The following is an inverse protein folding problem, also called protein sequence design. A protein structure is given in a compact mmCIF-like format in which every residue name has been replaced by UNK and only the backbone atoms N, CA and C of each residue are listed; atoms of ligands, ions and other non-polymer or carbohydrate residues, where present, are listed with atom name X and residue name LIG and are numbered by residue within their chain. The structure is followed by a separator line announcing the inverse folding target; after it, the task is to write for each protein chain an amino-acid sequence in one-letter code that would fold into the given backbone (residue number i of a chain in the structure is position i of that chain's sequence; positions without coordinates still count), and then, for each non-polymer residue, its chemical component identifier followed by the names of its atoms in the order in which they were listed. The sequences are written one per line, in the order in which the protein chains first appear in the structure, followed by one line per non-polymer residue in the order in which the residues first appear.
data_IF_855896022799
#
_entry.id   IF_855896022799
#
_cell.length_a   1.000
_cell.length_b   1.000
_cell.length_c   1.000
_cell.angle_alpha   90.00
_cell.angle_beta   90.00
_cell.angle_gamma   90.00
#
_symmetry.space_group_name_H-M   'P 1'
#
loop_
_entity.id
_entity.type
_entity.pdbx_description
1 polymer ?
#
# COMPACT_ATOMS: atom_id res chain seq x y z
N UNK A 1 -43.40 0.31 51.52
CA UNK A 1 -43.01 -0.30 50.71
C UNK A 1 -42.08 -0.09 48.93
N UNK A 2 -40.82 -0.13 49.55
CA UNK A 2 -40.12 0.62 48.66
C UNK A 2 -40.09 -0.32 47.44
N UNK A 3 -40.76 0.10 46.20
CA UNK A 3 -40.32 -0.83 45.00
C UNK A 3 -39.02 -1.02 44.81
N UNK A 4 -38.46 -2.52 44.99
CA UNK A 4 -36.82 -2.52 44.47
C UNK A 4 -36.75 -2.83 42.94
N UNK A 5 -37.07 -1.77 42.14
CA UNK A 5 -36.71 -2.45 40.70
C UNK A 5 -34.80 -2.79 40.67
N UNK A 6 -35.22 -4.19 40.55
CA UNK A 6 -33.38 -4.86 40.38
C UNK A 6 -33.07 -3.89 39.40
N UNK A 7 -31.83 -3.32 39.28
CA UNK A 7 -31.39 -2.60 38.41
C UNK A 7 -31.16 -3.81 37.04
N UNK A 8 -31.37 -4.08 36.06
CA UNK A 8 -31.31 -5.11 34.78
C UNK A 8 -29.73 -5.17 34.73
N UNK A 9 -29.17 -6.25 34.48
CA UNK A 9 -27.92 -6.98 34.49
C UNK A 9 -27.25 -6.14 33.20
N UNK A 10 -26.73 -5.15 33.24
CA UNK A 10 -26.11 -4.74 31.84
C UNK A 10 -25.40 -5.90 30.99
N UNK A 11 -25.32 -6.45 30.30
CA UNK A 11 -24.61 -7.44 29.18
C UNK A 11 -23.47 -6.34 28.34
N UNK A 12 -22.93 -6.76 27.80
CA UNK A 12 -21.50 -6.20 27.07
C UNK A 12 -21.83 -5.56 26.08
N UNK A 13 -22.94 -5.96 25.57
CA UNK A 13 -23.84 -5.77 24.13
C UNK A 13 -24.66 -4.06 24.65
N UNK A 14 -25.34 -4.27 25.46
CA UNK A 14 -25.92 -3.06 25.94
C UNK A 14 -24.67 -2.01 26.44
N UNK A 15 -23.43 -2.45 26.92
CA UNK A 15 -22.24 -1.12 27.19
C UNK A 15 -21.83 -0.56 25.75
N UNK A 16 -21.56 -2.00 25.10
CA UNK A 16 -21.18 -1.18 23.26
C UNK A 16 -22.36 -0.16 22.75
N UNK A 17 -23.49 -0.48 22.39
CA UNK A 17 -24.48 0.43 22.41
C UNK A 17 -24.72 1.73 23.22
N UNK A 18 -24.50 1.49 24.58
CA UNK A 18 -24.66 2.77 25.40
C UNK A 18 -23.77 3.51 24.77
N UNK A 19 -22.17 2.96 24.78
CA UNK A 19 -21.06 3.95 24.13
C UNK A 19 -21.04 4.50 22.83
N UNK A 20 -21.78 3.52 21.73
CA UNK A 20 -21.69 4.11 20.48
C UNK A 20 -22.97 5.33 20.07
N UNK A 21 -24.24 5.15 21.24
CA UNK A 21 -24.85 5.47 20.79
C UNK A 21 -24.67 7.05 22.20
N UNK A 22 -23.70 7.08 22.91
CA UNK A 22 -23.71 8.51 23.40
C UNK A 22 -21.62 9.40 22.93
N UNK A 23 -21.18 8.42 22.01
CA UNK A 23 -20.12 8.91 21.14
C UNK A 23 -20.86 9.82 19.73
N UNK A 24 -22.41 9.26 19.29
CA UNK A 24 -22.63 9.77 18.38
C UNK A 24 -23.78 10.92 18.46
N UNK A 25 -23.52 11.54 20.01
CA UNK A 25 -24.46 12.51 20.20
C UNK A 25 -23.23 13.48 20.77
N UNK A 26 -21.72 13.43 20.36
CA UNK A 26 -20.31 14.40 21.02
C UNK A 26 -20.35 15.29 19.48
N UNK A 27 -20.86 16.37 19.61
CA UNK A 27 -20.53 17.13 18.60
C UNK A 27 -19.29 18.13 19.19
N UNK A 28 -19.02 18.26 17.67
CA UNK A 28 -17.62 19.27 17.74
C UNK A 28 -17.11 20.10 18.72
N UNK A 29 -18.83 21.29 19.05
CA UNK A 29 -18.34 22.18 19.76
C UNK A 29 -18.20 21.28 21.44
N UNK A 30 -18.60 20.12 21.94
CA UNK A 30 -18.10 19.56 22.98
C UNK A 30 -16.20 18.56 22.84
N UNK A 31 -16.13 18.35 21.87
CA UNK A 31 -14.80 17.61 21.52
C UNK A 31 -13.81 19.69 21.82
N UNK A 32 -14.36 20.57 21.26
CA UNK A 32 -13.50 21.82 21.16
C UNK A 32 -13.32 22.44 22.56
N UNK A 33 -14.54 22.26 23.25
CA UNK A 33 -14.68 22.72 24.64
C UNK A 33 -13.71 21.98 25.84
N UNK A 34 -14.24 20.05 25.26
CA UNK A 34 -13.06 19.69 26.20
C UNK A 34 -11.37 20.12 25.68
N UNK A 35 -10.89 20.10 25.28
CA UNK A 35 -9.50 21.11 24.84
C UNK A 35 -9.44 21.76 25.56
N UNK A 36 -10.28 23.00 25.15
CA UNK A 36 -9.81 24.43 25.95
C UNK A 36 -9.71 23.96 27.50
N UNK A 37 -11.20 23.23 28.18
CA UNK A 37 -10.81 22.91 29.87
C UNK A 37 -9.50 22.51 30.19
N UNK A 38 -8.56 21.39 29.30
CA UNK A 38 -8.07 21.00 29.53
C UNK A 38 -6.46 21.57 29.03
N UNK A 39 -6.76 22.98 28.43
CA UNK A 39 -5.78 23.97 28.68
C UNK A 39 -4.96 23.35 27.39
N UNK A 40 -5.31 22.36 26.71
CA UNK A 40 -4.13 21.88 25.69
C UNK A 40 -4.99 23.12 24.18
N UNK A 41 -5.45 23.38 24.30
CA UNK A 41 -6.44 24.32 22.73
C UNK A 41 -6.98 25.95 24.00
N UNK A 42 -5.98 26.97 24.00
CA UNK A 42 -6.16 28.19 24.46
C UNK A 42 -6.67 28.83 23.75
N UNK A 43 -7.54 29.71 24.94
CA UNK A 43 -8.70 30.58 24.32
C UNK A 43 -8.53 31.92 23.52
N UNK A 44 -7.04 31.82 23.28
CA UNK A 44 -6.53 32.97 22.68
C UNK A 44 -6.62 33.08 21.28
N UNK A 45 -6.74 31.83 20.81
CA UNK A 45 -6.37 31.27 19.23
C UNK A 45 -7.65 31.96 18.73
N UNK A 46 -7.98 32.84 18.29
CA UNK A 46 -9.23 33.23 17.20
C UNK A 46 -8.47 33.58 15.69
N UNK A 47 -7.00 33.26 15.87
CA UNK A 47 -6.70 33.02 14.93
C UNK A 47 -6.39 31.73 14.26
N UNK A 48 -7.16 31.10 13.62
CA UNK A 48 -7.43 29.49 13.22
C UNK A 48 -6.30 29.54 12.16
N UNK A 49 -5.93 30.40 11.10
CA UNK A 49 -5.03 30.76 9.97
C UNK A 49 -3.64 30.36 10.59
N UNK A 50 -3.60 30.79 11.53
CA UNK A 50 -1.68 30.77 12.51
C UNK A 50 -2.22 29.49 12.76
N UNK A 51 -2.62 28.79 13.35
CA UNK A 51 -2.71 27.17 14.04
C UNK A 51 -2.66 26.22 13.01
N UNK A 52 -3.84 26.22 11.60
CA UNK A 52 -3.31 25.88 10.61
C UNK A 52 -2.06 25.98 10.07
N UNK A 53 -1.29 26.66 9.74
CA UNK A 53 -0.16 26.88 8.83
C UNK A 53 0.93 26.08 10.02
N UNK A 54 0.82 26.50 11.19
CA UNK A 54 1.39 25.75 12.07
C UNK A 54 1.57 24.09 12.40
N UNK A 55 0.23 23.74 12.16
CA UNK A 55 -0.49 22.45 12.63
C UNK A 55 -0.09 21.54 11.12
N UNK A 56 0.00 22.20 9.31
CA UNK A 56 0.12 21.89 8.20
C UNK A 56 2.08 21.72 8.60
N UNK A 57 2.51 22.59 8.51
CA UNK A 57 4.09 22.59 8.60
C UNK A 57 4.69 21.23 9.86
N UNK A 58 4.10 21.27 10.96
CA UNK A 58 4.16 19.59 11.79
C UNK A 58 2.98 18.43 11.26
N UNK A 59 2.11 18.46 10.44
CA UNK A 59 2.66 16.91 9.50
C UNK A 59 2.95 17.09 8.68
N UNK A 60 3.82 17.66 7.90
CA UNK A 60 5.06 17.77 7.37
C UNK A 60 5.76 17.17 7.35
N UNK A 61 6.38 17.83 9.00
CA UNK A 61 7.78 17.58 9.26
C UNK A 61 7.39 15.89 9.96
N UNK A 62 6.52 15.85 10.57
CA UNK A 62 6.41 14.00 10.97
C UNK A 62 5.71 13.07 10.08
N UNK A 63 5.34 13.56 8.86
CA UNK A 63 5.47 12.88 7.08
C UNK A 63 6.63 12.69 7.34
N UNK A 64 7.52 13.50 7.24
CA UNK A 64 8.93 13.62 6.53
C UNK A 64 10.08 12.39 7.66
N UNK A 65 9.72 12.54 8.84
CA UNK A 65 10.26 11.30 9.73
C UNK A 65 9.92 9.93 9.79
N UNK A 66 8.65 9.49 9.48
CA UNK A 66 7.98 8.61 9.16
C UNK A 66 8.41 7.97 7.54
N UNK A 67 8.75 8.60 6.68
CA UNK A 67 9.04 8.00 5.24
C UNK A 67 10.67 7.70 5.77
N UNK A 68 11.40 8.88 6.34
CA UNK A 68 13.02 8.28 6.67
C UNK A 68 12.63 7.34 7.65
N UNK A 69 11.96 7.02 8.44
CA UNK A 69 11.98 5.74 9.10
C UNK A 69 11.60 4.28 8.22
N UNK A 70 10.85 4.66 7.13
CA UNK A 70 10.28 3.54 6.19
C UNK A 70 11.22 3.44 5.04
N UNK A 71 12.10 4.07 4.76
CA UNK A 71 13.46 3.90 3.88
C UNK A 71 14.32 2.98 4.75
N UNK A 72 14.80 3.50 5.91
CA UNK A 72 15.14 2.87 7.18
C UNK A 72 15.19 1.09 7.45
N UNK A 73 13.79 0.96 7.35
CA UNK A 73 13.49 0.00 7.69
C UNK A 73 13.40 -1.44 6.09
N UNK A 74 12.64 -0.60 5.19
CA UNK A 74 12.48 -1.65 3.87
C UNK A 74 14.03 -1.62 2.65
N UNK A 75 14.92 0.18 2.96
CA UNK A 75 15.97 -0.27 1.91
C UNK A 75 15.88 1.10 1.21
N UNK A 76 16.88 1.82 1.18
CA UNK A 76 16.39 3.11 -0.03
C UNK A 76 15.88 2.50 -1.03
N UNK A 77 15.84 1.63 -2.00
CA UNK A 77 15.41 1.26 -2.97
C UNK A 77 14.02 0.83 -3.52
N UNK A 78 13.20 0.72 -2.43
CA UNK A 78 11.95 0.69 -2.04
C UNK A 78 11.30 2.05 -1.98
N UNK A 79 10.75 2.27 -2.94
CA UNK A 79 10.15 3.69 -3.39
C UNK A 79 8.85 4.01 -2.65
N UNK A 80 8.32 3.33 -1.03
CA UNK A 80 7.31 2.96 -0.52
C UNK A 80 6.64 4.24 0.62
N UNK A 81 5.89 4.97 -0.26
CA UNK A 81 5.22 6.69 0.74
C UNK A 81 5.03 6.22 1.64
N UNK A 82 4.87 7.19 2.82
CA UNK A 82 4.52 7.03 3.77
C UNK A 82 2.31 6.30 3.53
N UNK A 83 2.06 6.56 2.59
CA UNK A 83 0.39 6.57 2.51
C UNK A 83 0.52 5.19 2.42
N UNK A 84 1.46 4.77 1.02
CA UNK A 84 1.21 3.22 1.00
C UNK A 84 1.57 2.38 1.96
N UNK A 85 2.50 2.66 2.84
CA UNK A 85 3.15 2.27 4.16
C UNK A 85 1.74 1.82 5.44
N UNK A 86 0.97 2.85 5.49
CA UNK A 86 0.34 3.01 6.34
C UNK A 86 -1.62 2.33 5.45
N UNK A 87 -1.54 2.55 4.35
CA UNK A 87 -2.85 1.78 3.50
C UNK A 87 -2.14 0.44 3.46
N UNK A 88 -1.36 -0.40 4.04
CA UNK A 88 -1.59 -1.68 3.59
C UNK A 88 -2.51 -2.51 4.19
N UNK A 89 -3.21 -2.47 5.55
CA UNK A 89 -4.48 -3.25 6.45
C UNK A 89 -5.94 -2.87 5.17
N UNK A 90 -6.21 -1.30 4.40
CA UNK A 90 -7.09 -0.99 3.63
C UNK A 90 -6.99 -1.60 2.10
N UNK A 91 -5.81 -2.50 1.96
CA UNK A 91 -5.55 -3.12 0.88
C UNK A 91 -5.93 -4.54 1.13
N UNK A 92 -5.49 -4.86 1.84
CA UNK A 92 -6.04 -6.30 2.49
C UNK A 92 -7.36 -6.58 2.72
N UNK A 93 -7.99 -7.67 1.53
CA UNK A 93 -9.02 -7.70 1.96
C UNK A 93 -9.96 -8.21 2.88
N UNK A 94 -10.99 -7.51 3.19
CA UNK A 94 -11.37 -8.09 4.60
C UNK A 94 -11.51 -9.57 4.85
N UNK A 95 -11.33 -10.26 5.93
CA UNK A 95 -11.54 -12.00 5.99
C UNK A 95 -12.94 -12.41 5.24
N UNK A 96 -13.66 -11.91 5.45
CA UNK A 96 -14.52 -11.85 4.70
C UNK A 96 -14.53 -11.54 2.55
N UNK A 97 -13.94 -10.81 2.59
CA UNK A 97 -14.00 -10.89 0.93
C UNK A 97 -12.34 -12.08 0.63
N UNK A 98 -12.02 -12.72 1.47
CA UNK A 98 -10.89 -13.92 1.17
C UNK A 98 -12.02 -15.19 0.98
N UNK A 99 -12.69 -15.22 0.35
CA UNK A 99 -13.42 -16.65 -0.28
C UNK A 99 -12.76 -17.59 0.42
N UNK A 100 -13.45 -18.17 1.77
CA UNK A 100 -13.40 -19.14 2.36
C UNK A 100 -11.99 -20.01 1.40
N UNK A 101 -11.04 -19.38 2.21
CA UNK A 101 -9.68 -20.74 1.49
C UNK A 101 -10.08 -21.69 2.25
N UNK A 102 -10.58 -22.87 2.02
CA UNK A 102 -10.68 -24.20 2.37
C UNK A 102 -9.83 -24.34 3.79
N UNK A 103 -9.78 -24.84 4.91
CA UNK A 103 -8.52 -25.13 5.49
C UNK A 103 -7.58 -26.37 4.93
N UNK A 104 -8.04 -26.89 3.90
CA UNK A 104 -7.16 -28.12 3.34
C UNK A 104 -6.40 -27.52 2.24
N UNK A 105 -6.47 -26.47 1.29
CA UNK A 105 -5.83 -25.13 0.81
C UNK A 105 -4.78 -24.20 1.73
N UNK A 106 -4.73 -24.21 2.87
CA UNK A 106 -3.89 -23.77 3.99
C UNK A 106 -3.30 -25.20 3.81
N UNK A 107 -3.16 -25.66 4.33
CA UNK A 107 -2.84 -27.32 4.90
C UNK A 107 -1.94 -27.71 3.69
N UNK A 108 -1.98 -27.58 2.13
CA UNK A 108 -1.65 -28.17 1.24
C UNK A 108 -0.50 -27.09 0.74
N UNK A 109 -0.93 -26.26 1.19
CA UNK A 109 0.37 -24.57 1.00
C UNK A 109 1.31 -25.46 1.86
N UNK A 110 1.27 -25.58 3.31
CA UNK A 110 2.09 -25.43 4.29
C UNK A 110 2.78 -26.91 3.99
N UNK A 111 2.15 -28.05 3.22
CA UNK A 111 2.97 -29.19 2.96
C UNK A 111 3.60 -28.98 1.44
N UNK A 112 3.76 -28.33 0.94
CA UNK A 112 4.32 -28.10 -0.37
C UNK A 112 3.60 -28.76 -1.48
N UNK A 113 2.94 -29.26 -1.69
CA UNK A 113 1.76 -29.43 -2.86
C UNK A 113 1.49 -28.24 -3.79
N UNK A 114 2.05 -28.31 -5.03
CA UNK A 114 2.17 -27.02 -5.50
C UNK A 114 0.08 -27.52 -5.70
N UNK A 115 -0.67 -26.52 -5.55
CA UNK A 115 -1.82 -26.40 -5.55
C UNK A 115 -1.78 -25.31 -7.13
N UNK A 116 -1.86 -25.38 -8.44
CA UNK A 116 -1.86 -24.54 -9.20
C UNK A 116 -2.95 -23.86 -9.17
N UNK A 117 -2.95 -22.79 -8.79
CA UNK A 117 -4.15 -21.60 -8.48
C UNK A 117 -4.71 -21.36 -9.85
N UNK A 118 -5.83 -21.75 -10.36
CA UNK A 118 -6.51 -21.50 -11.32
C UNK A 118 -7.10 -20.10 -10.81
N UNK A 119 -6.36 -19.22 -11.82
CA UNK A 119 -6.66 -18.08 -11.73
C UNK A 119 -7.57 -17.84 -12.55
N UNK A 120 -8.95 -17.07 -12.02
CA UNK A 120 -9.88 -16.82 -12.93
C UNK A 120 -9.86 -16.25 -14.30
N UNK A 121 -11.29 -17.13 -15.26
CA UNK A 121 -11.01 -17.17 -16.57
C UNK A 121 -11.25 -15.95 -17.36
N UNK A 122 -10.69 -14.92 -16.87
CA UNK A 122 -10.93 -13.69 -17.77
C UNK A 122 -10.13 -12.54 -18.31
N UNK A 123 -8.25 -12.79 -17.55
CA UNK A 123 -7.35 -12.35 -18.16
C UNK A 123 -6.42 -13.78 -18.52
N UNK A 124 -6.59 -14.44 -19.06
CA UNK A 124 -5.13 -15.01 -19.78
C UNK A 124 -5.26 -14.22 -20.52
N UNK A 125 -3.79 -13.46 -20.35
CA UNK A 125 -2.36 -13.53 -21.37
C UNK A 125 -2.33 -14.42 -21.08
N UNK A 126 -2.09 -15.23 -22.22
CA UNK A 126 -1.13 -16.23 -22.67
C UNK A 126 0.36 -15.93 -22.01
N UNK A 127 0.93 -16.98 -21.35
CA UNK A 127 2.41 -16.56 -20.88
C UNK A 127 2.75 -17.03 -22.53
N UNK A 128 2.82 -15.88 -23.54
CA UNK A 128 3.56 -16.19 -24.51
C UNK A 128 5.06 -16.18 -24.21
N UNK A 129 5.81 -17.69 -24.68
CA UNK A 129 7.10 -17.38 -23.93
C UNK A 129 7.60 -16.88 -25.54
N UNK A 130 8.39 -16.14 -25.24
CA UNK A 130 9.07 -14.79 -25.97
C UNK A 130 10.20 -15.95 -26.36
N UNK A 131 10.29 -15.93 -27.71
CA UNK A 131 12.00 -16.60 -27.99
C UNK A 131 13.03 -15.63 -28.06
N UNK A 132 14.59 -16.21 -27.92
CA UNK A 132 15.61 -15.57 -27.86
C UNK A 132 15.76 -14.74 -28.97
N UNK A 133 14.82 -14.80 -30.44
CA UNK A 133 15.25 -14.85 -31.55
C UNK A 133 14.08 -13.57 -31.17
N UNK A 134 12.96 -13.27 -30.67
CA UNK A 134 12.07 -12.05 -31.05
C UNK A 134 12.30 -11.35 -29.89
N UNK A 135 12.78 -11.87 -28.27
CA UNK A 135 13.28 -10.60 -27.78
C UNK A 135 14.78 -9.43 -28.45
N UNK A 136 15.60 -10.48 -29.08
CA UNK A 136 16.50 -9.55 -29.60
C UNK A 136 15.75 -8.48 -30.85
N UNK A 137 14.98 -9.41 -31.76
CA UNK A 137 14.15 -8.33 -32.72
C UNK A 137 13.51 -7.09 -32.14
N UNK A 138 13.06 -7.54 -31.00
CA UNK A 138 11.89 -6.37 -30.00
C UNK A 138 13.02 -5.14 -29.63
N UNK A 139 14.45 -5.69 -29.37
CA UNK A 139 15.56 -4.79 -28.77
C UNK A 139 16.24 -3.58 -29.95
N UNK A 140 15.97 -4.43 -31.32
CA UNK A 140 16.69 -3.87 -32.24
C UNK A 140 15.67 -2.97 -32.74
N UNK A 141 14.12 -3.28 -32.60
CA UNK A 141 13.30 -2.08 -32.83
C UNK A 141 13.38 -1.15 -32.50
N UNK A 142 13.42 -1.07 -30.90
CA UNK A 142 13.53 -0.14 -29.94
C UNK A 142 14.70 0.63 -29.84
N UNK A 143 15.58 -0.12 -30.34
CA UNK A 143 16.79 0.88 -30.54
C UNK A 143 16.71 1.85 -31.53
N UNK A 144 15.97 1.26 -33.04
CA UNK A 144 15.51 1.66 -33.97
C UNK A 144 14.79 3.17 -33.65
N UNK A 145 13.56 2.60 -32.94
CA UNK A 145 12.75 3.60 -32.41
C UNK A 145 13.34 4.87 -31.91
N UNK A 146 14.30 4.53 -31.08
CA UNK A 146 14.84 5.84 -29.95
C UNK A 146 16.16 6.68 -30.70
N UNK A 147 16.38 6.10 -32.27
CA UNK A 147 17.26 6.76 -32.91
C UNK A 147 16.85 7.39 -33.74
N UNK A 148 15.28 7.34 -34.09
CA UNK A 148 14.59 7.95 -34.88
C UNK A 148 13.37 9.34 -34.41
N UNK A 149 13.54 9.27 -33.02
CA UNK A 149 12.73 9.96 -32.27
C UNK A 149 13.73 10.87 -31.52
N UNK A 150 14.56 11.97 -32.39
CA UNK A 150 15.49 12.31 -31.57
C UNK A 150 14.99 14.07 -30.64
N UNK A 151 13.89 13.52 -30.14
CA UNK A 151 13.13 13.80 -28.86
C UNK A 151 13.05 13.14 -27.48
N UNK A 152 13.74 12.04 -27.37
CA UNK A 152 14.16 11.47 -26.29
C UNK A 152 15.54 11.04 -26.30
N UNK A 153 15.75 12.30 -25.13
CA UNK A 153 17.09 12.03 -24.23
C UNK A 153 17.35 10.94 -23.98
N UNK A 154 17.57 10.07 -24.67
CA UNK A 154 18.12 8.34 -24.33
C UNK A 154 19.55 8.51 -23.71
N UNK A 155 19.46 8.41 -22.52
CA UNK A 155 21.37 8.77 -21.74
C UNK A 155 21.68 7.45 -22.56
N UNK A 156 23.47 7.73 -22.96
CA UNK A 156 24.40 7.09 -23.52
C UNK A 156 24.15 5.56 -23.02
N UNK A 157 24.09 5.66 -21.35
CA UNK A 157 24.02 4.57 -20.63
C UNK A 157 22.98 3.54 -20.72
N UNK A 158 21.43 3.92 -21.00
CA UNK A 158 20.35 2.73 -21.65
C UNK A 158 21.27 2.05 -22.90
N UNK A 159 21.65 2.98 -23.93
CA UNK A 159 22.24 2.40 -24.95
C UNK A 159 23.25 1.14 -24.55
N UNK A 160 24.15 1.27 -23.88
CA UNK A 160 24.88 0.45 -23.29
C UNK A 160 24.51 -0.52 -22.58
N UNK A 161 23.14 -0.75 -22.00
CA UNK A 161 22.70 -1.59 -20.83
C UNK A 161 21.67 -2.39 -21.90
N UNK A 162 21.30 -2.01 -23.74
CA UNK A 162 20.43 -2.56 -24.18
C UNK A 162 21.42 -3.70 -25.26
N UNK A 163 23.10 -2.74 -25.03
CA UNK A 163 23.91 -3.91 -26.02
C UNK A 163 23.87 -4.78 -25.21
N UNK A 164 24.23 -4.58 -23.77
CA UNK A 164 24.91 -5.67 -22.55
C UNK A 164 23.78 -6.77 -22.49
N UNK A 165 22.28 -6.49 -22.79
CA UNK A 165 21.21 -7.58 -22.54
C UNK A 165 21.33 -8.30 -23.74
N UNK A 166 21.31 -7.78 -24.99
CA UNK A 166 21.59 -8.41 -26.53
C UNK A 166 22.62 -8.96 -25.93
N UNK A 167 23.77 -9.03 -26.12
CA UNK A 167 25.18 -9.70 -25.76
C UNK A 167 25.35 -10.75 -24.58
N UNK A 168 24.03 -10.91 -23.64
CA UNK A 168 23.92 -11.85 -22.74
C UNK A 168 23.14 -12.66 -23.07
N UNK A 169 22.08 -12.34 -24.17
CA UNK A 169 20.97 -13.31 -24.57
C UNK A 169 22.13 -14.41 -25.88
N UNK A 170 22.91 -13.65 -26.34
CA UNK A 170 23.70 -14.23 -27.70
C UNK A 170 24.64 -15.19 -27.01
N UNK A 171 25.08 -14.60 -25.52
CA UNK A 171 26.10 -15.24 -24.98
C UNK A 171 25.53 -16.55 -24.45
N UNK A 172 24.45 -16.90 -24.34
CA UNK A 172 23.65 -17.78 -23.74
C UNK A 172 23.06 -18.45 -24.86
N UNK A 173 22.72 -18.21 -26.00
CA UNK A 173 22.53 -18.95 -27.27
C UNK A 173 23.40 -20.10 -27.27
N UNK A 174 25.04 -18.73 -27.65
CA UNK A 174 26.20 -20.05 -27.84
C UNK A 174 26.33 -20.76 -26.55
N UNK A 175 26.47 -20.68 -25.48
CA UNK A 175 26.51 -21.27 -24.45
C UNK A 175 26.01 -22.55 -24.51
N UNK A 176 24.75 -23.14 -24.87
CA UNK A 176 23.88 -24.00 -24.84
C UNK A 176 24.25 -25.06 -26.63
N UNK A 177 25.44 -24.51 -27.30
CA UNK A 177 25.48 -24.86 -28.47
C UNK A 177 26.76 -26.02 -28.15
N UNK A 178 26.99 -26.14 -26.83
CA UNK A 178 28.78 -26.73 -26.81
C UNK A 178 28.11 -28.25 -26.08
#
# INVERSE_FOLDING_TARGET
METGILPSKLSILDAIQMTATAWDKVTTNTIKNCWIKTGILSLLYDNTEIILAELEESIQRDNHQVQHSINKLLGNDNNVSVNDFLSIDDKLLSIEDYKESTEQEIIDCVLGKNIEIEADENTSEEIIEITNKEAIECLEKLQKYLNQENSMSVSFEWICQFNNIKNNILNHIMSKKV
#
